data_IF_095243419119
#
_entry.id   IF_095243419119
#
_cell.length_a   1.000
_cell.length_b   1.000
_cell.length_c   1.000
_cell.angle_alpha   90.00
_cell.angle_beta   90.00
_cell.angle_gamma   90.00
#
_symmetry.space_group_name_H-M   'P 1'
#
loop_
_entity.id
_entity.type
_entity.pdbx_description
1 polymer ?
#
# COMPACT_ATOMS: atom_id res chain seq x y z
N UNK A 1 -14.22 -15.05 31.73
CA UNK A 1 -15.76 -15.29 30.64
C UNK A 1 -15.17 -15.69 29.14
N UNK A 2 -15.04 -17.02 29.00
CA UNK A 2 -14.89 -17.36 27.55
C UNK A 2 -15.87 -16.96 26.83
N UNK A 3 -15.83 -16.58 25.55
CA UNK A 3 -15.89 -16.31 24.51
C UNK A 3 -16.88 -17.36 23.95
N UNK A 4 -17.91 -17.44 23.70
CA UNK A 4 -19.13 -18.60 22.56
C UNK A 4 -18.25 -18.68 21.76
N UNK A 5 -17.91 -19.59 20.89
CA UNK A 5 -17.38 -19.59 19.98
C UNK A 5 -18.86 -20.34 18.85
N UNK A 6 -18.81 -19.83 18.23
CA UNK A 6 -20.09 -19.96 16.77
C UNK A 6 -20.37 -21.33 16.93
N UNK A 7 -21.46 -22.00 16.85
CA UNK A 7 -21.77 -23.41 16.55
C UNK A 7 -21.71 -23.63 15.03
N UNK A 8 -20.78 -24.57 14.82
CA UNK A 8 -20.10 -24.62 13.45
C UNK A 8 -21.55 -25.59 12.91
N UNK A 9 -22.00 -26.25 13.29
CA UNK A 9 -23.13 -26.97 13.39
C UNK A 9 -24.48 -26.21 12.27
N UNK A 10 -24.51 -25.21 13.09
CA UNK A 10 -25.79 -24.20 12.27
C UNK A 10 -25.13 -23.13 10.60
N UNK A 11 -23.99 -23.47 11.19
CA UNK A 11 -23.45 -22.91 9.57
C UNK A 11 -23.66 -23.92 9.02
N UNK A 12 -22.98 -24.93 9.08
CA UNK A 12 -23.00 -26.21 7.94
C UNK A 12 -24.77 -26.20 7.58
N UNK A 13 -25.39 -26.10 8.37
CA UNK A 13 -27.00 -26.38 7.91
C UNK A 13 -27.89 -25.42 7.26
N UNK A 14 -27.20 -24.08 7.04
CA UNK A 14 -27.46 -23.00 6.02
C UNK A 14 -27.00 -23.23 5.13
N UNK A 15 -26.02 -23.65 4.88
CA UNK A 15 -24.87 -24.01 3.39
C UNK A 15 -25.49 -25.29 2.63
N UNK A 16 -26.04 -26.28 3.66
CA UNK A 16 -26.74 -27.61 3.02
C UNK A 16 -27.95 -27.38 2.41
N UNK A 17 -28.72 -26.74 2.66
CA UNK A 17 -30.04 -26.69 2.67
C UNK A 17 -30.40 -26.27 1.08
N UNK A 18 -31.03 -26.97 0.42
CA UNK A 18 -31.17 -26.27 -1.25
C UNK A 18 -32.22 -25.44 -1.35
N UNK A 19 -31.32 -24.49 -1.41
CA UNK A 19 -32.20 -22.95 -1.70
C UNK A 19 -33.42 -23.33 -2.97
N UNK A 20 -34.79 -22.20 -2.75
CA UNK A 20 -35.82 -22.86 -3.31
C UNK A 20 -35.70 -22.19 -4.89
N UNK A 21 -34.28 -21.51 -4.92
CA UNK A 21 -34.02 -20.91 -6.71
C UNK A 21 -32.56 -21.11 -6.92
N UNK A 22 -32.26 -22.47 -7.00
CA UNK A 22 -30.86 -22.86 -7.35
C UNK A 22 -30.20 -21.85 -8.65
N UNK A 23 -31.17 -21.16 -9.94
CA UNK A 23 -30.83 -20.72 -10.67
C UNK A 23 -30.34 -18.87 -9.70
N UNK A 24 -30.53 -18.72 -9.23
CA UNK A 24 -29.71 -17.13 -8.56
C UNK A 24 -28.48 -17.72 -7.79
N UNK A 25 -27.85 -19.08 -8.13
CA UNK A 25 -26.42 -19.20 -7.39
C UNK A 25 -25.61 -19.79 -8.23
N UNK A 26 -26.15 -19.52 -9.73
CA UNK A 26 -25.09 -19.56 -10.77
C UNK A 26 -24.83 -17.92 -11.32
N UNK A 27 -25.21 -17.08 -10.68
CA UNK A 27 -25.03 -15.89 -11.46
C UNK A 27 -25.39 -14.27 -10.07
N UNK A 28 -25.10 -13.74 -11.08
CA UNK A 28 -25.52 -12.37 -9.86
C UNK A 28 -26.65 -12.03 -9.73
N UNK A 29 -27.53 -12.11 -8.58
CA UNK A 29 -29.03 -11.70 -8.27
C UNK A 29 -29.05 -10.87 -7.48
N UNK A 30 -27.68 -10.76 -6.41
CA UNK A 30 -28.36 -9.44 -5.50
C UNK A 30 -29.55 -9.92 -4.28
N UNK A 31 -29.11 -11.13 -4.14
CA UNK A 31 -30.96 -11.54 -3.25
C UNK A 31 -31.94 -11.90 -3.83
N UNK A 32 -32.37 -11.16 -4.70
CA UNK A 32 -33.55 -11.52 -5.36
C UNK A 32 -33.51 -13.00 -5.77
N UNK A 33 -35.13 -13.42 -5.52
CA UNK A 33 -35.58 -15.05 -5.72
C UNK A 33 -36.86 -15.06 -6.29
N UNK A 34 -37.61 -15.85 -6.57
CA UNK A 34 -38.66 -16.15 -7.39
C UNK A 34 -39.60 -16.38 -6.06
N UNK A 35 -40.95 -15.43 -6.32
CA UNK A 35 -41.93 -15.05 -5.56
C UNK A 35 -43.01 -16.28 -6.25
N UNK A 36 -43.69 -16.42 -5.34
CA UNK A 36 -44.88 -17.32 -5.55
C UNK A 36 -46.06 -16.69 -5.00
N UNK A 37 -46.97 -16.87 -5.30
CA UNK A 37 -48.82 -16.45 -4.81
C UNK A 37 -49.84 -16.42 -5.84
N UNK A 38 -50.75 -15.64 -5.81
CA UNK A 38 -52.07 -15.86 -6.51
C UNK A 38 -52.07 -14.67 -7.54
N UNK A 39 -52.98 -14.75 -8.72
CA UNK A 39 -53.78 -13.80 -9.05
C UNK A 39 -55.20 -13.85 -8.74
N UNK A 40 -56.03 -12.65 -8.41
CA UNK A 40 -56.85 -12.54 -7.88
C UNK A 40 -57.83 -11.97 -8.14
N UNK A 41 -58.88 -12.50 -9.60
CA UNK A 41 -59.94 -11.45 -10.34
C UNK A 41 -60.77 -10.77 -9.07
N UNK A 42 -61.72 -10.74 -10.06
CA UNK A 42 -63.19 -9.59 -9.42
C UNK A 42 -63.62 -11.01 -8.75
N UNK A 43 -63.99 -12.22 -9.39
CA UNK A 43 -64.49 -12.99 -8.76
C UNK A 43 -64.09 -14.31 -7.77
N UNK A 44 -63.22 -13.71 -7.26
CA UNK A 44 -62.07 -13.84 -5.71
C UNK A 44 -61.52 -15.04 -5.99
N UNK A 45 -61.49 -15.74 -7.35
CA UNK A 45 -61.34 -17.58 -7.61
C UNK A 45 -59.65 -17.45 -7.76
N UNK A 46 -58.91 -17.74 -6.90
CA UNK A 46 -57.39 -17.21 -6.69
C UNK A 46 -56.62 -18.34 -7.43
N UNK A 47 -55.53 -17.97 -8.54
CA UNK A 47 -54.63 -19.10 -9.32
C UNK A 47 -53.33 -18.65 -9.04
N UNK A 48 -52.78 -20.09 -8.67
CA UNK A 48 -51.36 -19.88 -8.42
C UNK A 48 -50.76 -19.23 -9.79
N UNK A 49 -49.81 -18.54 -9.40
CA UNK A 49 -48.68 -18.04 -10.29
C UNK A 49 -47.18 -17.60 -9.45
N UNK A 50 -46.39 -17.04 -10.55
CA UNK A 50 -44.79 -17.10 -9.97
C UNK A 50 -44.73 -15.66 -10.97
N UNK A 51 -43.58 -14.84 -9.64
CA UNK A 51 -42.79 -13.91 -10.51
C UNK A 51 -41.56 -13.60 -10.40
N UNK A 52 -40.80 -14.14 -11.47
CA UNK A 52 -39.05 -14.06 -11.73
C UNK A 52 -38.36 -12.77 -11.81
N UNK A 53 -37.15 -12.56 -11.12
CA UNK A 53 -36.51 -11.17 -11.72
C UNK A 53 -36.38 -11.45 -12.73
N UNK A 54 -35.83 -9.61 -13.20
CA UNK A 54 -35.67 -9.69 -14.35
C UNK A 54 -33.95 -9.83 -14.68
N UNK A 55 -33.78 -10.92 -15.07
CA UNK A 55 -32.31 -11.71 -15.64
C UNK A 55 -31.90 -11.43 -17.29
N UNK A 56 -30.98 -11.09 -17.21
CA UNK A 56 -29.86 -10.51 -18.65
C UNK A 56 -28.71 -11.60 -18.30
N UNK A 57 -28.01 -11.66 -19.92
CA UNK A 57 -26.86 -12.20 -19.65
C UNK A 57 -26.00 -11.15 -20.67
N UNK A 58 -24.91 -11.04 -19.48
CA UNK A 58 -24.02 -9.65 -20.16
C UNK A 58 -23.05 -10.10 -19.70
N UNK A 59 -21.63 -9.34 -20.70
CA UNK A 59 -20.29 -9.27 -20.01
C UNK A 59 -19.83 -7.97 -19.69
N UNK A 60 -19.67 -8.40 -18.27
CA UNK A 60 -19.25 -6.83 -17.57
C UNK A 60 -18.25 -6.91 -17.08
N UNK A 61 -16.66 -5.88 -17.72
CA UNK A 61 -16.07 -5.31 -17.33
C UNK A 61 -15.59 -5.25 -15.71
N UNK A 62 -13.99 -5.89 -15.83
CA UNK A 62 -13.66 -6.36 -14.31
C UNK A 62 -12.09 -5.82 -14.51
N UNK A 63 -11.72 -4.71 -13.59
CA UNK A 63 -10.65 -4.62 -13.82
C UNK A 63 -9.24 -5.25 -13.36
N UNK A 64 -9.36 -6.65 -12.44
CA UNK A 64 -8.32 -7.76 -12.02
C UNK A 64 -9.23 -8.74 -13.19
N UNK A 65 -9.96 -9.40 -13.67
CA UNK A 65 -10.09 -10.23 -14.58
C UNK A 65 -10.32 -9.67 -15.81
N UNK A 66 -10.18 -8.91 -16.59
CA UNK A 66 -10.56 -8.00 -17.82
C UNK A 66 -12.06 -8.21 -17.95
N UNK A 67 -12.87 -9.02 -17.94
CA UNK A 67 -14.52 -8.75 -17.92
C UNK A 67 -14.58 -10.48 -17.98
N UNK A 68 -15.87 -10.90 -17.14
CA UNK A 68 -16.51 -11.15 -16.36
C UNK A 68 -17.99 -12.01 -17.58
N UNK A 69 -18.69 -13.23 -17.68
CA UNK A 69 -19.83 -13.37 -18.60
C UNK A 69 -20.89 -14.00 -17.80
N UNK A 70 -21.96 -13.02 -17.12
CA UNK A 70 -22.50 -14.09 -15.61
C UNK A 70 -23.93 -13.68 -16.38
N UNK A 71 -24.79 -14.29 -15.85
CA UNK A 71 -26.63 -14.08 -15.60
C UNK A 71 -26.41 -13.15 -14.53
N UNK A 72 -27.33 -12.03 -14.41
CA UNK A 72 -27.15 -10.52 -14.00
C UNK A 72 -28.51 -10.41 -13.84
N UNK A 73 -29.48 -10.02 -12.62
CA UNK A 73 -30.39 -9.20 -12.73
C UNK A 73 -30.49 -7.62 -12.53
N UNK A 74 -31.22 -7.00 -13.16
CA UNK A 74 -31.29 -5.55 -13.32
C UNK A 74 -31.11 -4.71 -12.10
N UNK A 75 -31.30 -5.20 -10.86
CA UNK A 75 -30.81 -4.48 -9.42
C UNK A 75 -29.68 -4.50 -9.28
N UNK A 76 -28.51 -6.11 -9.67
CA UNK A 76 -27.44 -5.85 -9.79
C UNK A 76 -26.63 -5.26 -10.55
N UNK A 77 -27.26 -4.76 -11.55
CA UNK A 77 -26.26 -4.17 -12.45
C UNK A 77 -26.44 -2.97 -12.01
N UNK A 78 -27.85 -2.75 -11.56
CA UNK A 78 -27.89 -1.22 -10.91
C UNK A 78 -26.96 -0.67 -9.96
N UNK A 79 -26.31 -1.57 -8.92
CA UNK A 79 -25.90 -1.70 -7.59
C UNK A 79 -23.99 -1.64 -7.97
N UNK A 80 -23.66 -2.76 -9.20
CA UNK A 80 -22.99 -2.80 -9.84
C UNK A 80 -22.00 -1.25 -10.12
N UNK A 81 -22.95 -0.92 -10.60
CA UNK A 81 -22.71 0.91 -11.53
C UNK A 81 -22.88 2.18 -10.02
N UNK A 82 -23.87 1.33 -8.75
CA UNK A 82 -23.74 2.45 -7.77
C UNK A 82 -22.08 2.30 -7.15
N UNK A 83 -21.56 0.74 -7.21
CA UNK A 83 -20.35 0.53 -6.34
C UNK A 83 -19.27 0.98 -7.25
N UNK A 84 -19.34 1.67 -8.40
CA UNK A 84 -18.01 2.16 -9.45
C UNK A 84 -17.48 0.62 -9.90
N UNK A 85 -18.09 -0.20 -10.41
CA UNK A 85 -17.40 -1.26 -10.71
C UNK A 85 -17.90 -2.60 -10.40
N UNK A 86 -17.62 -3.95 -10.98
CA UNK A 86 -17.91 -5.44 -10.18
C UNK A 86 -16.94 -5.81 -9.43
N UNK A 87 -15.65 -5.18 -9.61
CA UNK A 87 -15.06 -5.52 -8.38
C UNK A 87 -14.98 -4.71 -7.24
N UNK A 88 -15.13 -3.38 -7.06
CA UNK A 88 -15.74 -3.05 -5.84
C UNK A 88 -17.48 -3.95 -5.33
N UNK A 89 -17.86 -3.85 -6.15
CA UNK A 89 -19.39 -4.65 -5.90
C UNK A 89 -19.52 -6.41 -5.31
N UNK A 90 -18.14 -6.52 -5.51
CA UNK A 90 -18.13 -8.21 -4.75
C UNK A 90 -17.19 -8.17 -3.79
N UNK A 91 -16.26 -7.33 -3.63
CA UNK A 91 -15.64 -6.82 -2.13
C UNK A 91 -16.63 -6.31 -1.02
N UNK A 92 -17.33 -5.42 -1.36
CA UNK A 92 -17.92 -4.77 -0.46
C UNK A 92 -19.81 -5.11 -0.59
N UNK A 93 -20.27 -5.89 -1.09
CA UNK A 93 -21.43 -6.39 -0.75
C UNK A 93 -21.48 -7.86 0.02
N UNK A 94 -22.28 -7.95 0.70
CA UNK A 94 -22.57 -9.07 1.49
C UNK A 94 -22.64 -10.69 1.24
N UNK A 95 -22.11 -11.17 1.52
CA UNK A 95 -22.10 -13.02 1.19
C UNK A 95 -23.20 -13.35 1.16
N UNK A 96 -24.27 -13.13 1.68
CA UNK A 96 -25.88 -13.75 1.15
C UNK A 96 -26.64 -13.26 -0.11
N UNK A 97 -25.85 -12.19 -0.61
CA UNK A 97 -26.22 -11.45 -1.79
C UNK A 97 -25.79 -11.85 -2.69
N UNK A 98 -24.66 -12.11 -2.69
CA UNK A 98 -23.47 -12.83 -3.58
C UNK A 98 -24.15 -14.04 -4.78
N UNK A 99 -24.75 -15.16 -3.73
CA UNK A 99 -24.52 -16.49 -3.89
C UNK A 99 -23.32 -17.09 -3.82
N UNK A 100 -23.66 -18.40 -4.52
CA UNK A 100 -21.89 -19.34 -5.40
C UNK A 100 -21.15 -18.88 -6.08
N UNK A 101 -21.91 -18.05 -7.22
CA UNK A 101 -21.05 -17.95 -8.55
C UNK A 101 -20.67 -16.05 -7.53
N UNK A 102 -21.45 -15.68 -7.46
CA UNK A 102 -20.61 -14.40 -7.10
C UNK A 102 -19.57 -14.57 -5.72
N UNK A 103 -19.47 -15.54 -4.66
CA UNK A 103 -18.29 -15.59 -3.71
C UNK A 103 -17.58 -16.02 -4.68
N UNK A 104 -17.26 -16.96 -5.77
CA UNK A 104 -16.46 -17.22 -6.41
C UNK A 104 -15.95 -16.37 -6.90
N UNK A 105 -16.15 -15.57 -7.66
CA UNK A 105 -15.85 -14.45 -8.55
C UNK A 105 -14.96 -13.21 -7.79
N UNK A 106 -15.92 -13.36 -6.14
CA UNK A 106 -14.75 -12.42 -5.36
C UNK A 106 -13.63 -13.11 -4.67
N UNK A 107 -13.19 -14.16 -4.59
CA UNK A 107 -11.91 -15.13 -4.06
C UNK A 107 -11.00 -14.68 -5.31
N UNK A 108 -11.52 -15.11 -6.96
CA UNK A 108 -10.57 -14.74 -7.75
C UNK A 108 -10.40 -13.34 -7.83
N UNK A 109 -10.90 -12.12 -7.47
CA UNK A 109 -10.51 -10.83 -7.47
C UNK A 109 -9.58 -10.37 -6.47
N UNK A 110 -9.67 -11.31 -5.20
CA UNK A 110 -8.59 -11.19 -3.93
C UNK A 110 -7.77 -12.20 -4.21
N UNK A 111 -7.43 -12.81 -5.22
CA UNK A 111 -6.34 -13.77 -5.72
C UNK A 111 -5.76 -12.80 -6.01
N UNK A 112 -6.02 -12.67 -7.55
CA UNK A 112 -5.54 -11.52 -8.91
C UNK A 112 -4.85 -10.03 -7.77
N UNK A 113 -5.73 -9.50 -7.07
CA UNK A 113 -5.32 -8.51 -6.28
C UNK A 113 -4.08 -9.10 -5.53
N UNK A 114 -4.39 -9.88 -4.75
CA UNK A 114 -2.91 -10.37 -3.56
C UNK A 114 -1.50 -10.44 -4.72
N UNK A 115 -1.66 -11.10 -5.63
CA UNK A 115 -1.01 -11.52 -6.94
C UNK A 115 -0.12 -10.00 -7.37
N UNK A 116 -1.16 -8.97 -7.99
CA UNK A 116 -0.49 -7.98 -8.26
C UNK A 116 0.10 -7.07 -7.50
N UNK A 117 0.09 -7.42 -6.13
CA UNK A 117 0.42 -6.65 -4.81
C UNK A 117 1.77 -7.38 -4.48
N UNK A 118 2.15 -8.61 -4.69
CA UNK A 118 3.55 -9.48 -4.41
C UNK A 118 4.00 -9.11 -5.63
N UNK A 119 3.71 -8.87 -6.88
CA UNK A 119 4.62 -8.22 -7.89
C UNK A 119 4.93 -6.87 -7.38
N UNK A 120 4.23 -6.00 -7.34
CA UNK A 120 4.43 -4.72 -7.27
C UNK A 120 5.43 -4.51 -5.66
N UNK A 121 5.46 -5.23 -4.50
CA UNK A 121 6.16 -5.35 -3.76
C UNK A 121 7.74 -5.77 -4.14
N UNK A 122 7.66 -6.74 -4.88
CA UNK A 122 8.81 -7.34 -5.19
C UNK A 122 9.57 -6.64 -6.38
N UNK A 123 9.42 -5.54 -6.90
CA UNK A 123 9.54 -4.70 -7.35
C UNK A 123 10.22 -3.89 -7.23
N UNK A 124 9.49 -2.95 -6.15
CA UNK A 124 10.18 -2.28 -5.29
C UNK A 124 11.01 -2.77 -4.27
N UNK A 125 11.26 -4.12 -3.93
CA UNK A 125 12.29 -4.23 -3.30
C UNK A 125 13.43 -4.37 -4.22
N UNK A 126 13.51 -4.58 -5.31
CA UNK A 126 14.44 -4.13 -6.43
C UNK A 126 15.37 -3.19 -6.70
N UNK A 127 14.25 -2.46 -6.70
CA UNK A 127 14.58 -0.96 -6.81
C UNK A 127 15.28 -0.43 -5.54
N UNK A 128 14.24 -0.63 -4.57
CA UNK A 128 15.59 -0.34 -3.25
C UNK A 128 16.83 -1.07 -3.11
N UNK A 129 17.17 -2.30 -3.70
CA UNK A 129 18.55 -3.31 -3.47
C UNK A 129 19.45 -2.76 -4.37
N UNK A 130 18.74 -1.77 -5.31
CA UNK A 130 19.57 -1.32 -6.59
C UNK A 130 20.75 0.03 -5.59
N UNK A 131 19.42 0.85 -5.10
CA UNK A 131 19.71 2.10 -4.69
C UNK A 131 20.89 1.94 -3.17
N UNK A 132 20.53 0.67 -2.72
CA UNK A 132 21.11 0.52 -1.86
C UNK A 132 22.47 0.35 -2.46
N UNK A 133 22.79 -0.56 -3.44
CA UNK A 133 23.90 -0.73 -4.07
C UNK A 133 25.03 0.44 -4.74
N UNK A 134 24.17 1.12 -5.31
CA UNK A 134 24.72 2.72 -5.92
C UNK A 134 25.37 3.36 -4.93
N UNK A 135 24.71 3.23 -3.32
CA UNK A 135 24.61 4.32 -2.32
C UNK A 135 25.99 3.61 -1.77
N UNK A 136 25.84 2.09 -1.82
CA UNK A 136 27.42 1.72 -1.21
C UNK A 136 28.50 2.09 -2.35
N UNK A 137 28.48 1.72 -3.43
CA UNK A 137 29.53 1.89 -4.11
C UNK A 137 30.11 3.55 -3.56
N UNK A 138 28.99 4.11 -4.36
CA UNK A 138 29.29 5.86 -3.66
C UNK A 138 30.28 6.26 -2.06
N UNK A 139 30.10 5.25 -1.23
CA UNK A 139 30.99 5.32 -0.31
C UNK A 139 32.10 4.84 0.13
N UNK A 140 31.88 3.48 -0.96
CA UNK A 140 33.54 3.25 -1.17
C UNK A 140 34.38 3.63 -2.18
N UNK A 141 33.89 4.66 -3.17
CA UNK A 141 34.61 5.60 -4.14
C UNK A 141 34.93 6.84 -2.39
N UNK A 142 34.45 7.34 -2.17
CA UNK A 142 34.95 8.44 -1.19
C UNK A 142 35.77 7.65 0.08
N UNK A 143 35.97 6.50 0.29
CA UNK A 143 36.51 5.73 0.88
C UNK A 143 37.72 6.00 0.47
N UNK A 144 38.10 5.33 -0.96
CA UNK A 144 38.78 5.02 -1.38
C UNK A 144 39.92 6.36 -1.72
N UNK A 145 39.51 7.43 -1.98
CA UNK A 145 39.72 9.01 -2.25
C UNK A 145 40.29 9.40 -0.72
N UNK A 146 39.19 9.46 0.10
CA UNK A 146 40.14 9.89 1.58
C UNK A 146 41.67 8.98 1.97
N UNK A 147 41.41 7.57 1.60
CA UNK A 147 42.82 6.78 1.57
C UNK A 147 43.89 7.35 1.01
N UNK A 148 43.80 7.84 -0.29
CA UNK A 148 44.76 8.19 -1.22
C UNK A 148 45.35 10.11 -0.43
N UNK A 149 44.45 10.54 -0.34
CA UNK A 149 44.87 11.98 0.63
C UNK A 149 45.48 11.31 1.78
N UNK A 150 45.32 10.48 2.49
CA UNK A 150 46.23 10.76 3.70
C UNK A 150 47.74 9.92 3.68
N UNK A 151 47.55 9.05 2.04
CA UNK A 151 48.73 8.56 1.63
C UNK A 151 49.69 9.70 1.60
N UNK A 152 49.10 10.65 0.24
CA UNK A 152 49.83 11.55 0.03
C UNK A 152 50.32 12.67 0.76
N UNK A 153 49.47 12.83 2.06
CA UNK A 153 49.84 13.50 3.75
C UNK A 153 51.09 12.77 3.86
N UNK A 154 51.03 11.79 4.12
CA UNK A 154 51.78 11.26 4.75
C UNK A 154 52.77 11.43 4.04
N UNK A 155 53.22 11.17 3.07
CA UNK A 155 54.21 11.15 1.74
C UNK A 155 54.81 12.88 1.50
N UNK A 156 54.07 13.63 1.89
CA UNK A 156 54.34 15.41 2.31
C UNK A 156 55.04 15.13 3.46
N UNK A 157 54.49 14.89 4.37
CA UNK A 157 54.96 14.69 5.89
C UNK A 157 56.47 14.16 6.09
N UNK A 158 56.79 13.30 5.24
CA UNK A 158 58.19 12.19 5.21
C UNK A 158 58.98 13.14 4.46
N UNK A 159 58.55 13.98 3.32
CA UNK A 159 59.21 14.75 2.43
C UNK A 159 59.55 15.64 3.11
N UNK A 160 59.08 16.82 3.99
CA UNK A 160 58.88 17.48 4.97
C UNK A 160 60.33 17.90 6.15
N UNK A 161 59.92 16.39 6.39
CA UNK A 161 61.16 15.59 7.52
C UNK A 161 62.35 15.70 7.00
N UNK A 162 62.30 14.66 5.87
CA UNK A 162 63.48 14.26 4.77
C UNK A 162 64.25 15.78 4.63
N UNK A 163 63.61 17.15 4.08
CA UNK A 163 64.10 18.09 4.30
C UNK A 163 64.50 19.22 5.19
N UNK A 164 63.72 18.77 6.16
CA UNK A 164 64.61 19.55 7.40
C UNK A 164 66.02 18.78 8.21
N UNK A 165 65.86 17.35 7.68
CA UNK A 165 66.73 16.64 7.67
C UNK A 165 68.45 16.66 7.05
N UNK A 166 68.12 16.93 5.42
CA UNK A 166 68.97 17.52 4.34
C UNK A 166 69.39 19.22 4.36
N UNK A 167 68.78 19.68 5.62
CA UNK A 167 68.97 20.86 5.97
C UNK A 167 69.87 21.52 7.46
N UNK A 168 70.37 19.98 8.44
CA UNK A 168 71.13 19.93 8.88
C UNK A 168 72.90 19.60 8.85
N UNK A 169 72.98 18.97 7.04
CA UNK A 169 74.19 18.93 6.06
C UNK A 169 74.50 19.03 5.34
N UNK A 170 74.37 20.28 5.00
CA UNK A 170 74.68 21.22 4.17
C UNK A 170 74.35 22.85 4.40
N UNK A 171 75.61 22.91 4.56
CA UNK A 171 75.66 24.59 4.22
C UNK A 171 77.16 24.63 3.18
N UNK A 172 76.75 24.60 1.76
CA UNK A 172 77.98 25.87 0.99
C UNK A 172 76.80 26.42 -0.15
N UNK A 173 76.66 27.67 -0.17
CA UNK A 173 76.46 28.86 -0.71
C UNK A 173 76.09 28.26 -2.41
N UNK A 174 74.47 28.77 -2.55
CA UNK A 174 74.87 30.54 -3.59
C UNK A 174 74.00 30.76 -4.21
N UNK A 175 73.03 31.39 -3.78
CA UNK A 175 71.51 31.89 -4.89
C UNK A 175 71.80 32.87 -6.07
N UNK A 176 71.24 32.64 -7.13
CA UNK A 176 70.87 33.51 -7.75
C UNK A 176 68.91 33.70 -7.86
N UNK A 177 68.60 35.24 -7.55
CA UNK A 177 66.78 35.13 -7.91
C UNK A 177 66.89 35.18 -9.19
N UNK A 178 65.80 34.67 -9.04
CA UNK A 178 64.96 35.19 -10.83
C UNK A 178 63.68 35.05 -9.75
N UNK A 179 62.62 36.16 -9.89
CA UNK A 179 61.13 36.36 -9.87
C UNK A 179 60.49 35.75 -10.90
N UNK A 180 59.85 34.55 -10.58
CA UNK A 180 59.09 33.95 -11.20
C UNK A 180 58.23 33.67 -10.34
N UNK A 181 57.36 34.66 -10.73
CA UNK A 181 55.83 34.58 -10.35
C UNK A 181 54.99 33.48 -11.00
N UNK A 182 55.37 32.04 -10.16
CA UNK A 182 54.33 30.95 -10.39
C UNK A 182 53.36 30.83 -9.25
N UNK A 183 52.03 31.06 -9.86
CA UNK A 183 51.17 31.23 -9.25
C UNK A 183 51.10 30.21 -8.09
N UNK A 184 50.92 30.66 -6.68
CA UNK A 184 50.66 30.36 -5.76
C UNK A 184 48.98 29.83 -5.71
N UNK A 185 48.84 28.91 -6.90
CA UNK A 185 47.54 28.58 -6.58
C UNK A 185 47.48 27.68 -5.13
N UNK A 186 46.99 28.48 -4.03
CA UNK A 186 46.25 27.66 -3.29
C UNK A 186 45.55 26.80 -3.71
N UNK A 187 45.90 25.68 -3.07
CA UNK A 187 45.26 24.13 -3.23
C UNK A 187 44.39 25.13 -2.18
N UNK A 188 42.86 25.66 -2.78
CA UNK A 188 42.22 25.79 -2.02
C UNK A 188 42.12 24.91 -1.07
N UNK A 189 41.65 25.05 0.11
CA UNK A 189 41.29 24.08 1.28
C UNK A 189 40.01 24.28 1.06
N UNK A 190 39.68 22.69 -0.01
CA UNK A 190 37.92 22.57 -0.26
C UNK A 190 37.88 22.20 1.94
N UNK A 191 37.23 23.96 1.77
CA UNK A 191 36.56 23.18 3.50
C UNK A 191 35.94 22.34 2.76
N UNK A 192 35.38 21.22 3.51
CA UNK A 192 34.77 20.05 4.00
C UNK A 192 33.63 20.38 4.93
N UNK A 193 33.25 22.16 4.80
CA UNK A 193 31.53 22.78 5.11
C UNK A 193 30.92 22.98 4.08
N UNK A 194 30.79 22.22 2.80
CA UNK A 194 29.81 22.06 2.38
C UNK A 194 28.79 20.76 2.35
N UNK A 195 28.67 20.43 3.89
CA UNK A 195 28.41 18.45 3.22
C UNK A 195 27.38 18.11 4.71
N UNK A 196 26.92 19.89 5.17
CA UNK A 196 26.44 19.42 6.50
C UNK A 196 24.89 19.89 6.32
N UNK A 197 25.23 20.75 5.51
CA UNK A 197 23.39 21.45 5.12
C UNK A 197 23.37 20.82 4.03
N UNK A 198 23.82 20.12 2.87
CA UNK A 198 23.23 19.49 1.74
C UNK A 198 22.73 18.37 1.99
N UNK A 199 23.01 17.76 3.08
CA UNK A 199 22.49 16.53 3.82
C UNK A 199 21.54 16.84 4.77
N UNK A 200 20.99 17.91 5.49
CA UNK A 200 20.36 18.22 6.11
C UNK A 200 19.61 18.96 5.79
N UNK A 201 19.79 19.64 4.42
CA UNK A 201 18.48 20.13 3.53
C UNK A 201 17.71 19.16 2.69
N UNK A 202 18.56 18.17 2.11
CA UNK A 202 18.10 16.40 1.53
C UNK A 202 17.09 15.55 2.67
N UNK A 203 17.67 15.87 3.90
CA UNK A 203 17.15 15.41 5.44
C UNK A 203 15.67 15.81 5.26
N UNK A 204 15.38 17.15 4.98
CA UNK A 204 14.49 18.19 5.36
C UNK A 204 13.63 18.04 4.06
N UNK A 205 14.28 17.74 2.61
CA UNK A 205 13.22 17.30 1.78
C UNK A 205 12.60 16.03 1.54
N UNK A 206 13.51 14.74 2.15
CA UNK A 206 12.59 13.79 1.93
C UNK A 206 11.68 13.64 3.44
N UNK A 207 11.83 14.51 4.11
CA UNK A 207 11.08 14.41 5.42
C UNK A 207 9.68 15.35 5.11
N UNK A 208 9.75 16.39 4.16
CA UNK A 208 8.26 16.91 3.71
C UNK A 208 8.09 16.31 2.68
N UNK A 209 8.41 15.69 1.88
CA UNK A 209 8.12 14.28 0.61
C UNK A 209 7.27 13.31 1.02
N UNK A 210 8.04 12.75 2.32
CA UNK A 210 6.97 11.37 3.01
C UNK A 210 5.96 12.32 3.82
N UNK A 211 5.67 12.96 3.72
CA UNK A 211 4.31 13.76 4.35
C UNK A 211 3.09 13.98 3.26
N UNK A 212 3.03 13.06 2.20
CA UNK A 212 2.00 13.07 1.66
C UNK A 212 1.35 11.94 2.90
N UNK A 213 0.17 12.32 3.65
CA UNK A 213 -0.46 11.15 4.70
C UNK A 213 -1.07 10.00 3.36
N UNK A 214 -0.96 8.56 3.59
CA UNK A 214 -1.28 8.05 2.75
C UNK A 214 -2.57 8.16 3.02
N UNK A 215 -3.56 7.59 2.12
CA UNK A 215 -5.06 7.99 2.50
C UNK A 215 -5.79 7.08 3.43
N UNK A 216 -4.64 5.77 3.25
CA UNK A 216 -5.18 4.81 4.07
C UNK A 216 -4.73 4.73 5.57
N UNK A 217 -3.59 5.47 5.96
CA UNK A 217 -3.18 5.65 7.43
C UNK A 217 -4.40 6.99 7.94
N UNK A 218 -4.66 7.77 7.63
CA UNK A 218 -5.20 8.75 7.38
C UNK A 218 -7.13 8.69 7.92
N UNK A 219 -7.19 7.63 6.46
CA UNK A 219 -8.95 6.87 6.81
C UNK A 219 -9.04 6.46 8.27
N UNK A 220 -7.74 5.12 8.28
CA UNK A 220 -7.53 4.53 9.40
C UNK A 220 -7.77 5.13 11.10
N UNK A 221 -7.02 6.31 10.96
CA UNK A 221 -7.02 6.71 12.14
C UNK A 221 -8.33 7.66 12.29
N UNK A 222 -9.22 8.38 11.16
CA UNK A 222 -10.60 8.65 11.95
C UNK A 222 -11.44 7.53 11.76
N UNK A 223 -11.25 6.29 11.13
CA UNK A 223 -12.35 5.09 11.75
C UNK A 223 -11.96 4.69 13.45
N UNK A 224 -11.00 5.05 13.95
CA UNK A 224 -10.61 4.81 15.16
C UNK A 224 -10.85 5.52 16.46
N UNK A 225 -10.85 7.04 15.78
CA UNK A 225 -11.38 8.26 16.55
C UNK A 225 -13.19 7.97 16.75
N UNK A 226 -13.86 7.47 15.28
CA UNK A 226 -15.12 6.90 15.52
C UNK A 226 -16.07 6.08 16.21
N UNK A 227 -14.50 4.94 15.99
CA UNK A 227 -14.98 4.14 17.01
C UNK A 227 -14.93 4.53 18.78
N UNK A 228 -13.45 4.92 18.76
CA UNK A 228 -13.43 5.65 20.28
C UNK A 228 -14.78 6.45 20.79
N UNK A 229 -15.25 7.43 19.67
CA UNK A 229 -16.83 8.20 20.03
C UNK A 229 -18.05 7.44 20.98
N UNK A 230 -17.82 6.10 19.71
CA UNK A 230 -18.89 5.54 20.24
C UNK A 230 -18.57 4.65 21.04
N UNK A 231 -17.79 4.26 21.46
CA UNK A 231 -17.58 3.49 22.59
C UNK A 231 -17.65 4.79 23.84
N UNK A 232 -17.23 5.77 23.64
CA UNK A 232 -17.56 6.95 25.13
C UNK A 232 -19.29 6.83 25.23
N UNK A 233 -19.86 6.92 23.85
CA UNK A 233 -21.22 7.22 23.67
C UNK A 233 -22.31 5.72 24.41
N UNK A 234 -22.00 5.15 24.20
CA UNK A 234 -21.99 3.50 24.56
C UNK A 234 -21.76 3.29 26.13
N UNK A 235 -20.79 4.08 26.91
CA UNK A 235 -20.47 3.72 27.88
C UNK A 235 -21.46 4.56 29.14
N UNK A 236 -21.90 6.28 28.25
CA UNK A 236 -22.16 7.17 28.95
C UNK A 236 -24.10 6.72 28.99
N UNK A 237 -24.27 6.05 27.96
CA UNK A 237 -25.82 5.50 27.73
C UNK A 237 -25.99 4.63 28.81
N UNK A 238 -24.87 3.28 29.23
CA UNK A 238 -25.01 2.25 30.44
C UNK A 238 -24.58 3.06 31.76
N UNK A 239 -24.03 4.41 31.74
CA UNK A 239 -23.81 4.63 33.14
C UNK A 239 -25.30 5.55 33.47
N UNK A 240 -25.82 6.17 32.46
CA UNK A 240 -27.39 6.77 32.55
C UNK A 240 -28.36 5.78 33.38
N UNK A 241 -28.14 4.48 32.44
CA UNK A 241 -29.29 3.13 32.90
C UNK A 241 -28.98 2.41 33.68
N UNK A 242 -27.60 2.94 34.27
CA UNK A 242 -27.17 2.26 35.61
C UNK A 242 -27.19 2.93 37.49
N UNK A 243 -28.08 4.01 36.84
CA UNK A 243 -28.25 5.38 37.98
C UNK A 243 -30.03 5.31 38.29
N UNK A 244 -30.83 4.64 37.40
CA UNK A 244 -32.29 4.24 37.65
C UNK A 244 -32.79 3.00 37.93
N UNK A 245 -31.79 1.88 38.25
CA UNK A 245 -32.04 0.84 39.33
C UNK A 245 -31.80 0.78 40.79
#
# INVERSE_FOLDING_TARGET
MIPTLPNFAAITQRLTQSLPFKRAQQGLFHGKQKLSGNNVPFSLKKTRRTWLPNVQHKRIPSEALGGVRVKVTTRALRCIEKHGGLDNYLLNTKCELLGIEGMRLRLLVRERAAEQRRVAHEAKAKEVNEEEKDLRAAQAVVREEKRQQQKLAKRRERESELAVSEGILGSSSNAPSKKANVAVEEVPEVQVEVQEDIVSEAKAQTQTQTQEPDVDTAALKEEEENARAERRKQKKQSASRGLFD
#
